data_IF_495244676671
#
_entry.id   IF_495244676671
#
_cell.length_a   1.000
_cell.length_b   1.000
_cell.length_c   1.000
_cell.angle_alpha   90.00
_cell.angle_beta   90.00
_cell.angle_gamma   90.00
#
_symmetry.space_group_name_H-M   'P 1'
#
loop_
_entity.id
_entity.type
_entity.pdbx_description
1 polymer ?
#
# COMPACT_ATOMS: atom_id res chain seq x y z
N UNK A 1 47.15 -2.64 3.46
CA UNK A 1 46.03 -3.66 3.43
C UNK A 1 44.61 -2.77 3.34
N UNK A 2 44.75 -3.32 2.23
CA UNK A 2 43.67 -2.84 1.33
C UNK A 2 41.91 -3.36 1.51
N UNK A 3 41.28 -2.41 2.99
CA UNK A 3 39.73 -3.15 3.07
C UNK A 3 38.85 -3.04 1.60
N UNK A 4 38.42 -4.56 1.37
CA UNK A 4 37.85 -5.07 0.40
C UNK A 4 36.00 -4.56 0.88
N UNK A 5 35.53 -3.42 0.67
CA UNK A 5 34.14 -3.18 0.75
C UNK A 5 33.21 -4.50 0.54
N UNK A 6 32.86 -5.20 1.18
CA UNK A 6 31.32 -6.23 0.90
C UNK A 6 30.83 -5.89 -0.05
N UNK A 7 30.07 -6.62 -0.93
CA UNK A 7 29.25 -6.05 -1.75
C UNK A 7 28.17 -5.83 -1.02
N UNK A 8 26.82 -5.01 -1.34
CA UNK A 8 25.95 -4.35 -0.47
C UNK A 8 25.12 -6.19 -0.46
N UNK A 9 24.59 -6.33 0.71
CA UNK A 9 23.36 -7.78 0.15
C UNK A 9 22.29 -7.54 -0.72
N UNK A 10 22.13 -8.38 -1.88
CA UNK A 10 21.16 -7.88 -2.30
C UNK A 10 19.49 -7.63 -1.56
N UNK A 11 19.17 -6.33 -2.14
CA UNK A 11 17.98 -5.50 -1.00
C UNK A 11 16.92 -6.91 -1.01
N UNK A 12 16.28 -7.33 -0.42
CA UNK A 12 15.21 -7.86 -0.68
C UNK A 12 14.01 -7.75 -1.80
N UNK A 13 14.01 -8.09 -2.83
CA UNK A 13 12.81 -7.89 -4.27
C UNK A 13 11.56 -7.17 -3.55
N UNK A 14 11.40 -5.83 -3.60
CA UNK A 14 10.38 -5.34 -2.74
C UNK A 14 9.09 -6.25 -3.45
N UNK A 15 8.23 -6.17 -2.00
CA UNK A 15 6.89 -7.09 -2.05
C UNK A 15 5.97 -6.56 -2.86
N UNK A 16 5.14 -7.40 -3.95
CA UNK A 16 4.24 -7.20 -4.26
C UNK A 16 3.23 -5.62 -3.78
N UNK A 17 2.82 -4.99 -4.03
CA UNK A 17 1.61 -3.99 -3.56
C UNK A 17 0.54 -5.11 -3.21
N UNK A 18 0.28 -5.67 -4.37
CA UNK A 18 -1.39 -6.67 -4.11
C UNK A 18 -0.91 -8.04 -4.81
N UNK A 19 -1.05 -9.47 -3.94
CA UNK A 19 -1.70 -10.30 -4.50
C UNK A 19 -2.93 -10.53 -4.87
N UNK A 20 -3.27 -10.73 -5.58
CA UNK A 20 -4.66 -11.39 -6.14
C UNK A 20 -5.11 -13.04 -6.15
N UNK A 21 -5.62 -13.49 -5.16
CA UNK A 21 -6.46 -14.90 -5.72
C UNK A 21 -7.42 -14.78 -6.10
N UNK A 22 -7.03 -15.70 -7.39
CA UNK A 22 -8.82 -16.02 -8.48
C UNK A 22 -9.38 -17.29 -8.17
N UNK A 23 -10.60 -16.40 -8.10
CA UNK A 23 -12.05 -17.86 -8.50
C UNK A 23 -12.35 -17.82 -9.67
N UNK A 24 -11.28 -18.91 -10.44
CA UNK A 24 -11.14 -19.19 -11.66
C UNK A 24 -9.94 -19.56 -12.35
N UNK A 25 -9.67 -19.20 -13.77
CA UNK A 25 -8.71 -19.00 -14.96
C UNK A 25 -8.24 -18.06 -14.52
N UNK A 26 -6.18 -17.71 -14.62
CA UNK A 26 -6.06 -15.99 -14.39
C UNK A 26 -6.35 -15.80 -15.89
N UNK A 27 -6.77 -14.10 -15.74
CA UNK A 27 -7.18 -13.55 -16.71
C UNK A 27 -5.62 -13.33 -18.26
N UNK A 28 -6.25 -13.58 -19.23
CA UNK A 28 -5.18 -12.63 -20.09
C UNK A 28 -4.81 -11.09 -20.29
N UNK A 29 -3.35 -10.66 -20.66
CA UNK A 29 -2.71 -9.25 -20.18
C UNK A 29 -3.91 -8.60 -21.37
N UNK A 30 -4.26 -9.26 -22.38
CA UNK A 30 -5.37 -8.96 -23.14
C UNK A 30 -6.59 -8.41 -22.61
N UNK A 31 -7.21 -9.42 -21.78
CA UNK A 31 -8.50 -9.18 -21.23
C UNK A 31 -8.63 -8.07 -20.15
N UNK A 32 -7.18 -8.14 -19.46
CA UNK A 32 -7.18 -7.09 -18.46
C UNK A 32 -6.82 -5.29 -19.37
N UNK A 33 -6.26 -5.17 -20.22
CA UNK A 33 -6.18 -4.10 -21.37
C UNK A 33 -7.76 -3.33 -21.72
N UNK A 34 -8.12 -4.30 -21.99
CA UNK A 34 -9.57 -3.70 -22.82
C UNK A 34 -10.50 -3.48 -21.53
N UNK A 35 -10.44 -4.64 -20.40
CA UNK A 35 -11.17 -4.10 -19.03
C UNK A 35 -10.87 -2.48 -18.42
N UNK A 36 -9.52 -2.46 -18.09
CA UNK A 36 -8.65 -1.13 -17.74
C UNK A 36 -9.25 0.14 -19.21
N UNK A 37 -8.95 0.00 -19.81
CA UNK A 37 -8.98 0.92 -21.26
C UNK A 37 -10.96 1.58 -20.90
N UNK A 38 -11.61 0.54 -20.64
CA UNK A 38 -12.86 0.70 -21.00
C UNK A 38 -13.37 1.26 -19.25
N UNK A 39 -12.94 1.10 -18.33
CA UNK A 39 -13.56 1.75 -17.62
C UNK A 39 -12.79 3.15 -16.74
N UNK A 40 -11.30 3.50 -17.30
CA UNK A 40 -10.97 4.35 -17.03
C UNK A 40 -9.87 5.32 -18.16
N UNK A 41 -10.43 4.59 -19.65
CA UNK A 41 -10.45 5.92 -20.56
C UNK A 41 -8.48 5.54 -20.99
N UNK A 42 -8.36 4.59 -21.65
CA UNK A 42 -7.20 4.19 -22.44
C UNK A 42 -6.20 5.33 -22.70
N UNK A 43 -4.95 4.65 -23.26
CA UNK A 43 -4.49 3.53 -23.36
C UNK A 43 -3.29 3.06 -22.19
N UNK A 44 -4.14 1.76 -21.75
CA UNK A 44 -3.21 0.72 -20.92
C UNK A 44 -2.40 0.24 -22.31
N UNK A 45 -1.00 0.80 -21.66
CA UNK A 45 0.17 -0.49 -23.06
C UNK A 45 1.05 -1.50 -22.16
N UNK A 46 1.24 -2.41 -22.98
CA UNK A 46 2.17 -3.81 -22.56
C UNK A 46 3.67 -2.77 -22.73
N UNK A 47 4.68 -3.25 -21.80
CA UNK A 47 5.89 -2.98 -22.42
C UNK A 47 6.77 -4.58 -22.30
N UNK A 48 7.55 -4.51 -23.52
CA UNK A 48 8.07 -6.17 -24.21
C UNK A 48 9.33 -6.45 -22.61
N UNK A 49 9.70 -7.29 -22.80
CA UNK A 49 9.25 -8.80 -23.07
C UNK A 49 7.89 -9.37 -22.22
N UNK A 50 6.82 -9.49 -23.19
CA UNK A 50 5.43 -10.21 -22.19
C UNK A 50 5.97 -11.68 -22.09
N UNK A 51 6.63 -11.84 -21.04
CA UNK A 51 6.90 -13.67 -21.00
C UNK A 51 5.47 -13.97 -20.07
N UNK A 52 5.22 -15.50 -20.23
CA UNK A 52 4.29 -16.20 -19.84
C UNK A 52 3.46 -15.05 -18.53
N UNK A 53 2.53 -14.16 -18.65
CA UNK A 53 1.41 -13.71 -18.03
C UNK A 53 2.23 -12.42 -17.57
N UNK A 54 3.90 -12.41 -17.77
CA UNK A 54 4.61 -11.34 -16.75
C UNK A 54 5.22 -10.13 -17.93
N UNK A 55 4.45 -9.02 -17.25
CA UNK A 55 4.54 -7.56 -18.06
C UNK A 55 4.55 -6.73 -17.85
N UNK A 56 5.11 -5.52 -17.85
CA UNK A 56 4.98 -3.83 -17.37
C UNK A 56 3.93 -3.25 -17.81
N UNK A 57 3.01 -3.08 -17.02
CA UNK A 57 2.00 -1.81 -17.86
C UNK A 57 2.23 -0.62 -17.52
N UNK A 58 2.02 0.50 -18.58
CA UNK A 58 2.21 1.64 -19.05
C UNK A 58 0.45 2.48 -19.15
N UNK A 59 0.40 3.48 -18.56
CA UNK A 59 -0.63 4.37 -18.80
C UNK A 59 0.12 6.25 -18.30
N UNK A 60 0.01 6.44 -19.64
CA UNK A 60 0.84 7.87 -19.75
C UNK A 60 2.58 7.50 -19.00
N UNK A 61 2.66 8.43 -17.82
CA UNK A 61 4.11 7.99 -17.41
C UNK A 61 4.49 7.44 -16.28
N UNK A 62 2.81 6.54 -16.07
CA UNK A 62 2.81 5.72 -14.80
C UNK A 62 3.01 4.37 -15.09
N UNK A 63 3.53 3.39 -14.40
CA UNK A 63 4.15 2.23 -14.43
C UNK A 63 3.82 1.18 -14.04
N UNK A 64 3.37 -0.25 -14.26
CA UNK A 64 3.21 -1.38 -13.24
C UNK A 64 3.37 -2.54 -13.27
N UNK A 65 4.02 -3.45 -12.34
CA UNK A 65 4.34 -4.69 -13.20
C UNK A 65 3.59 -5.59 -12.68
N UNK A 66 2.95 -6.59 -13.81
CA UNK A 66 1.47 -7.13 -13.45
C UNK A 66 2.22 -8.96 -13.53
N UNK A 67 2.08 -9.40 -12.94
CA UNK A 67 2.22 -11.27 -13.32
C UNK A 67 1.10 -11.93 -13.13
N UNK A 68 0.25 -12.00 -14.22
CA UNK A 68 -1.53 -12.77 -14.43
C UNK A 68 -1.17 -14.07 -13.32
N UNK A 69 -0.34 -14.87 -13.76
CA UNK A 69 0.37 -16.11 -12.81
C UNK A 69 1.12 -16.29 -12.24
N UNK A 70 1.12 -16.53 -10.65
CA UNK A 70 2.50 -16.85 -10.17
C UNK A 70 3.24 -18.64 -10.32
N UNK A 71 4.12 -18.54 -10.19
CA UNK A 71 4.75 -20.06 -10.47
C UNK A 71 4.49 -20.94 -9.10
N UNK A 72 4.54 -21.73 -9.06
CA UNK A 72 3.77 -23.28 -7.77
C UNK A 72 4.84 -22.51 -6.48
N UNK A 73 5.74 -22.34 -6.83
CA UNK A 73 6.59 -22.08 -5.78
C UNK A 73 6.76 -21.00 -5.12
N UNK A 74 6.12 -19.70 -5.78
CA UNK A 74 5.79 -18.38 -5.47
C UNK A 74 4.62 -18.53 -4.86
N UNK A 75 3.65 -19.49 -5.15
CA UNK A 75 2.19 -19.72 -4.72
C UNK A 75 2.35 -20.08 -3.16
N UNK A 76 3.00 -21.07 -3.35
CA UNK A 76 3.22 -21.65 -2.15
C UNK A 76 3.71 -20.77 -0.92
N UNK A 77 4.26 -20.24 -1.16
CA UNK A 77 5.13 -18.89 -0.19
C UNK A 77 3.71 -17.83 0.52
N UNK A 78 3.14 -17.91 -0.60
CA UNK A 78 2.46 -16.88 -0.39
C UNK A 78 0.61 -17.58 0.27
N UNK A 79 0.86 -18.70 0.17
CA UNK A 79 -0.01 -19.69 0.79
C UNK A 79 0.08 -20.01 2.05
N UNK A 80 1.08 -19.93 2.64
CA UNK A 80 1.72 -20.25 4.04
C UNK A 80 1.36 -18.80 4.45
N UNK A 81 1.68 -17.91 3.72
CA UNK A 81 1.50 -16.12 5.22
C UNK A 81 -0.63 -16.48 4.90
N UNK A 82 -0.90 -16.20 3.42
CA UNK A 82 -2.41 -16.20 3.16
C UNK A 82 -3.04 -17.31 3.89
N UNK A 83 -3.80 -17.31 4.55
CA UNK A 83 -4.75 -18.44 4.71
C UNK A 83 -5.75 -18.85 3.63
N UNK A 84 -5.97 -18.86 2.50
CA UNK A 84 -6.78 -18.87 1.18
C UNK A 84 -6.21 -19.88 0.72
N UNK A 85 -7.58 -21.03 0.01
CA UNK A 85 -7.70 -21.67 -0.83
C UNK A 85 -7.60 -21.69 -2.48
N UNK A 86 -6.85 -20.47 -2.71
CA UNK A 86 -6.68 -20.03 -4.19
C UNK A 86 -5.46 -20.71 -4.42
N UNK A 87 -5.80 -21.32 -5.58
CA UNK A 87 -4.82 -22.31 -6.28
C UNK A 87 -3.97 -21.58 -7.54
N UNK A 88 -4.72 -20.00 -7.67
CA UNK A 88 -3.81 -19.34 -9.01
C UNK A 88 -3.87 -18.42 -8.61
N UNK A 89 -2.58 -17.23 -8.48
CA UNK A 89 -2.39 -16.32 -7.99
C UNK A 89 -1.70 -15.71 -9.01
N UNK A 90 -2.01 -13.99 -8.76
CA UNK A 90 -1.71 -12.74 -9.74
C UNK A 90 -0.94 -12.28 -8.80
N UNK A 91 -0.33 -11.16 -9.16
CA UNK A 91 0.40 -10.04 -8.56
C UNK A 91 0.74 -8.88 -9.17
N UNK A 92 0.46 -7.50 -8.25
CA UNK A 92 0.73 -5.80 -9.00
C UNK A 92 1.82 -5.62 -8.06
N UNK A 93 2.76 -5.24 -8.56
CA UNK A 93 3.93 -4.42 -8.00
C UNK A 93 4.02 -3.02 -8.82
N UNK A 94 5.08 -2.07 -7.79
CA UNK A 94 4.90 -0.97 -8.13
C UNK A 94 6.38 -0.63 -8.72
N UNK A 95 6.09 0.10 -10.25
CA UNK A 95 7.53 0.02 -10.62
C UNK A 95 8.44 1.65 -10.01
N UNK A 96 9.64 1.67 -10.61
CA UNK A 96 10.10 2.85 -10.12
C UNK A 96 8.94 4.34 -10.42
N UNK A 97 9.44 4.97 -8.86
CA UNK A 97 8.46 6.06 -9.74
C UNK A 97 9.00 7.21 -8.74
N UNK A 98 9.20 8.28 -8.79
CA UNK A 98 9.39 9.63 -8.00
C UNK A 98 8.53 9.96 -7.39
N UNK A 99 8.76 11.30 -5.97
CA UNK A 99 7.76 11.39 -4.97
C UNK A 99 6.79 12.80 -5.96
N UNK A 100 6.85 13.07 -6.93
CA UNK A 100 6.09 13.74 -8.00
C UNK A 100 4.85 12.58 -8.54
N UNK A 101 5.52 11.71 -8.95
CA UNK A 101 4.43 10.48 -9.80
C UNK A 101 4.21 9.36 -9.11
N UNK A 102 4.42 9.08 -7.92
CA UNK A 102 4.12 7.87 -6.99
C UNK A 102 2.68 7.90 -6.89
N UNK A 103 1.91 8.88 -6.34
CA UNK A 103 0.51 8.71 -5.95
C UNK A 103 -0.47 8.06 -7.21
N UNK A 104 -0.04 8.97 -8.39
CA UNK A 104 -0.66 8.06 -9.87
C UNK A 104 -0.24 6.81 -9.94
N UNK A 105 1.32 6.45 -9.35
CA UNK A 105 1.46 5.38 -9.78
C UNK A 105 1.18 3.95 -8.95
N UNK A 106 0.96 4.58 -7.59
CA UNK A 106 0.20 3.11 -6.69
C UNK A 106 -1.27 3.43 -7.54
N UNK A 107 -1.81 4.17 -7.87
CA UNK A 107 -3.74 4.97 -8.24
C UNK A 107 -3.57 3.39 -9.57
N UNK A 108 -2.82 3.97 -10.28
CA UNK A 108 -2.53 2.83 -11.32
C UNK A 108 -2.42 1.17 -11.31
N UNK A 109 -1.67 0.91 -10.11
CA UNK A 109 -0.87 -0.29 -9.63
C UNK A 109 -2.47 -0.69 -9.27
N UNK A 110 -3.12 0.13 -8.35
CA UNK A 110 -4.43 -0.58 -7.77
C UNK A 110 -5.57 -1.07 -8.52
N UNK A 111 -5.63 -0.16 -10.06
CA UNK A 111 -6.82 0.14 -11.19
C UNK A 111 -6.60 -1.05 -11.60
N UNK A 112 -5.09 -2.09 -11.51
CA UNK A 112 -5.25 -3.05 -12.39
C UNK A 112 -5.25 -4.12 -11.28
N UNK A 113 -5.09 -4.20 -10.11
CA UNK A 113 -5.38 -4.86 -9.34
C UNK A 113 -6.76 -5.19 -8.99
N UNK A 114 -7.66 -4.16 -8.56
CA UNK A 114 -8.87 -4.08 -8.92
C UNK A 114 -9.59 -5.09 -10.26
N UNK A 115 -8.84 -5.12 -11.18
CA UNK A 115 -9.68 -4.92 -12.67
C UNK A 115 -9.09 -7.17 -12.84
N UNK A 116 -7.78 -7.43 -12.15
CA UNK A 116 -8.00 -8.60 -11.63
C UNK A 116 -8.37 -9.68 -10.80
N UNK A 117 -8.86 -8.41 -9.76
CA UNK A 117 -9.90 -9.31 -8.65
C UNK A 117 -11.00 -9.22 -9.70
N UNK A 118 -11.93 -8.13 -10.32
CA UNK A 118 -13.07 -8.39 -10.83
C UNK A 118 -13.67 -9.40 -11.67
N UNK A 119 -12.34 -9.30 -12.99
CA UNK A 119 -12.24 -10.26 -14.22
C UNK A 119 -12.21 -11.59 -13.56
N UNK A 120 -12.02 -12.07 -12.67
CA UNK A 120 -11.96 -13.21 -11.50
C UNK A 120 -12.64 -13.61 -10.28
N UNK A 121 -13.86 -12.78 -10.25
CA UNK A 121 -14.74 -12.63 -8.80
C UNK A 121 -13.38 -13.35 -8.00
N UNK A 122 -11.96 -12.79 -7.67
CA UNK A 122 -11.53 -12.96 -6.61
C UNK A 122 -10.86 -12.15 -5.44
N UNK A 123 -9.86 -12.03 -4.53
CA UNK A 123 -10.01 -11.35 -3.39
C UNK A 123 -8.52 -11.01 -3.75
N UNK A 124 -8.43 -9.80 -3.55
CA UNK A 124 -7.00 -8.98 -3.42
C UNK A 124 -6.40 -9.11 -2.26
N UNK A 125 -5.08 -8.86 -1.77
CA UNK A 125 -4.39 -8.67 -0.71
C UNK A 125 -3.69 -7.61 -0.76
N UNK A 126 -4.20 -6.58 -0.23
CA UNK A 126 -3.03 -5.26 -0.18
C UNK A 126 -2.08 -5.49 1.06
N UNK A 127 -0.99 -6.00 0.36
CA UNK A 127 0.42 -6.39 1.28
C UNK A 127 0.99 -5.25 2.22
N UNK A 128 0.80 -3.58 1.64
CA UNK A 128 1.43 -2.54 2.87
C UNK A 128 -0.13 -2.06 3.53
N UNK A 129 -1.35 -2.73 3.25
CA UNK A 129 -2.92 -2.13 4.01
C UNK A 129 -2.78 -3.76 5.55
N UNK A 130 -2.17 -4.67 4.90
CA UNK A 130 -2.16 -5.68 5.54
C UNK A 130 -3.94 -6.15 5.38
N UNK A 131 -4.74 -5.46 4.21
CA UNK A 131 -6.12 -5.76 4.48
C UNK A 131 -7.05 -7.09 3.41
N UNK A 132 -7.65 -7.46 2.92
CA UNK A 132 -8.52 -8.58 2.05
C UNK A 132 -9.74 -7.16 1.08
N UNK A 133 -9.32 -7.44 -0.08
CA UNK A 133 -10.34 -6.72 -0.67
C UNK A 133 -11.19 -7.57 -2.06
N UNK A 134 -12.19 -7.96 -1.61
CA UNK A 134 -13.10 -8.38 -2.40
C UNK A 134 -14.02 -7.88 -3.57
N UNK A 135 -14.37 -8.30 -4.66
CA UNK A 135 -14.64 -7.06 -5.69
C UNK A 135 -15.82 -5.89 -5.36
N UNK A 136 -16.66 -6.59 -4.01
CA UNK A 136 -17.37 -5.17 -3.53
C UNK A 136 -16.96 -4.48 -2.99
N UNK A 137 -15.88 -4.59 -1.99
CA UNK A 137 -15.24 -3.71 -1.34
C UNK A 137 -13.85 -2.71 -2.01
N UNK A 138 -13.95 -2.87 -3.37
CA UNK A 138 -13.40 -1.65 -4.05
C UNK A 138 -13.98 -0.19 -4.96
N UNK A 139 -13.47 0.75 -4.19
CA UNK A 139 -14.19 1.99 -4.42
C UNK A 139 -13.73 2.50 -5.81
N UNK A 140 -14.42 2.27 -6.63
CA UNK A 140 -14.81 2.62 -8.15
C UNK A 140 -14.63 4.25 -8.21
N UNK A 141 -13.30 4.55 -8.72
CA UNK A 141 -13.18 6.14 -9.11
C UNK A 141 -12.12 6.31 -10.66
N UNK A 142 -12.86 7.45 -11.12
CA UNK A 142 -11.99 7.49 -12.02
C UNK A 142 -10.43 7.96 -11.74
N UNK A 143 -9.45 7.55 -12.75
CA UNK A 143 -7.89 7.98 -12.88
C UNK A 143 -6.91 9.26 -12.38
N UNK A 144 -8.20 10.28 -12.57
CA UNK A 144 -8.19 11.80 -12.01
C UNK A 144 -8.37 12.15 -10.51
N UNK A 145 -8.85 11.19 -9.79
CA UNK A 145 -9.42 11.21 -8.36
C UNK A 145 -8.75 10.14 -7.75
N UNK A 146 -7.52 10.73 -6.55
CA UNK A 146 -7.02 9.78 -5.64
C UNK A 146 -7.32 10.37 -4.38
N UNK A 147 -7.65 9.16 -3.15
CA UNK A 147 -8.50 9.47 -2.27
C UNK A 147 -7.46 8.41 -1.27
N UNK A 148 -6.83 9.19 -0.47
CA UNK A 148 -5.57 8.46 0.62
C UNK A 148 -6.36 7.47 1.45
N UNK A 149 -7.60 7.22 1.94
CA UNK A 149 -8.29 6.28 2.55
C UNK A 149 -8.40 5.80 1.67
N UNK A 150 -8.60 5.22 0.08
CA UNK A 150 -8.85 3.76 -0.59
C UNK A 150 -7.59 3.14 -0.52
N UNK A 151 -5.89 3.84 0.06
CA UNK A 151 -4.87 3.13 0.07
C UNK A 151 -4.36 2.96 1.34
N UNK A 152 -4.53 3.70 2.38
CA UNK A 152 -4.31 3.69 3.67
C UNK A 152 -5.35 3.73 4.70
N UNK A 153 -4.96 2.24 5.83
CA UNK A 153 -6.11 2.35 6.74
C UNK A 153 -5.47 2.52 8.40
N UNK A 154 -6.47 2.64 9.01
CA UNK A 154 -5.78 2.83 10.46
C UNK A 154 -6.24 1.90 11.55
N UNK A 155 -4.98 1.28 12.03
CA UNK A 155 -5.09 -0.32 12.39
C UNK A 155 -5.30 0.31 13.95
N UNK A 156 -5.88 -0.99 14.89
CA UNK A 156 -5.79 -0.45 16.42
C UNK A 156 -4.87 -1.88 16.71
N UNK A 157 -3.82 -1.79 17.75
CA UNK A 157 -3.11 -3.06 18.02
C UNK A 157 -2.61 -2.44 19.49
N UNK A 158 -2.44 -4.04 20.14
CA UNK A 158 -2.01 -4.19 21.65
C UNK A 158 -0.48 -3.31 21.50
N UNK A 159 -0.48 -2.43 22.83
CA UNK A 159 1.09 -2.20 23.06
C UNK A 159 1.51 -3.07 24.52
N UNK A 160 2.75 -3.40 24.83
CA UNK A 160 3.45 -3.91 26.38
C UNK A 160 2.85 -3.92 26.94
N UNK A 161 2.75 -2.50 27.11
CA UNK A 161 1.87 -1.59 28.38
C UNK A 161 0.57 -2.21 27.90
N UNK A 162 -0.25 -2.46 29.05
CA UNK A 162 -1.72 -2.79 29.39
C UNK A 162 -2.70 -1.16 29.79
N UNK A 163 -1.81 -0.17 30.19
CA UNK A 163 -2.45 0.67 30.46
C UNK A 163 -2.36 1.89 28.88
N UNK A 164 -1.96 1.69 28.05
CA UNK A 164 -2.14 2.48 26.47
C UNK A 164 -2.47 1.43 25.58
N UNK A 165 -3.59 2.34 24.04
CA UNK A 165 -3.28 1.64 22.83
C UNK A 165 -2.91 1.90 21.84
N UNK A 166 -1.90 1.46 20.93
CA UNK A 166 -1.70 1.89 19.81
C UNK A 166 -2.62 2.33 18.28
N UNK A 167 -2.81 2.98 18.17
CA UNK A 167 -3.43 3.30 16.57
C UNK A 167 -2.49 3.62 15.59
N UNK A 168 -2.57 3.33 14.73
CA UNK A 168 -1.29 3.40 13.69
C UNK A 168 -2.06 3.58 11.89
N UNK A 169 -0.92 3.85 11.00
CA UNK A 169 -1.83 4.01 9.90
C UNK A 169 -0.96 2.38 9.19
N UNK A 170 -1.51 1.80 8.24
CA UNK A 170 -1.09 1.40 7.21
C UNK A 170 -1.40 1.67 5.58
N UNK A 171 0.13 1.93 4.78
CA UNK A 171 0.06 2.08 4.03
C UNK A 171 0.42 3.31 3.11
N UNK A 172 1.22 3.90 4.18
CA UNK A 172 2.24 5.04 3.57
C UNK A 172 3.37 4.56 3.32
N UNK A 173 4.10 3.22 3.41
CA UNK A 173 5.00 2.97 3.09
C UNK A 173 4.94 2.54 1.06
N UNK A 174 3.82 2.63 0.55
CA UNK A 174 3.41 2.34 -0.72
C UNK A 174 3.82 3.92 -1.38
N UNK A 175 3.81 5.06 -0.71
CA UNK A 175 4.25 6.21 -1.08
C UNK A 175 5.80 6.33 -0.87
N UNK A 176 6.90 5.65 -0.20
CA UNK A 176 7.95 5.91 0.47
C UNK A 176 7.95 7.14 1.32
N UNK A 177 6.45 6.46 2.70
CA UNK A 177 6.42 7.57 3.56
C UNK A 177 6.40 6.47 4.98
N UNK A 178 6.91 7.01 6.27
CA UNK A 178 6.92 6.31 7.26
C UNK A 178 5.20 6.45 7.55
N UNK A 179 5.18 4.99 8.27
CA UNK A 179 3.55 5.43 8.76
C UNK A 179 3.23 6.12 10.31
N UNK A 180 2.03 6.48 10.13
CA UNK A 180 2.04 7.57 11.30
C UNK A 180 1.64 7.02 12.80
N UNK A 181 1.85 7.08 13.57
CA UNK A 181 1.22 6.27 14.65
C UNK A 181 1.06 7.15 15.78
N UNK A 182 -0.27 7.40 16.92
CA UNK A 182 -0.60 8.07 18.46
C UNK A 182 -0.75 6.33 19.42
N UNK A 183 0.03 7.00 19.77
CA UNK A 183 0.07 6.19 21.11
C UNK A 183 -0.71 6.82 22.40
N UNK A 184 -1.86 6.65 23.35
CA UNK A 184 -2.69 7.18 23.82
C UNK A 184 -3.58 6.08 25.48
N UNK A 185 -3.70 7.07 26.22
CA UNK A 185 -4.13 5.65 26.99
C UNK A 185 -5.61 5.62 27.06
N UNK A 186 -5.64 3.96 27.48
CA UNK A 186 -7.08 3.52 27.50
C UNK A 186 -7.77 3.96 27.40
N UNK A 187 -9.11 3.73 26.61
CA UNK A 187 -10.84 4.00 27.14
C UNK A 187 -11.18 5.32 26.49
N UNK A 188 -9.85 6.32 26.07
CA UNK A 188 -10.02 7.38 24.72
C UNK A 188 -11.15 7.20 23.67
N UNK A 189 -11.96 8.12 23.07
CA UNK A 189 -12.79 8.09 21.93
C UNK A 189 -11.70 7.70 20.68
N UNK A 190 -11.66 6.25 20.20
CA UNK A 190 -10.84 5.74 18.94
C UNK A 190 -11.12 6.94 18.08
N UNK A 191 -12.73 6.94 17.84
CA UNK A 191 -13.24 7.94 16.53
C UNK A 191 -12.38 9.05 16.30
N UNK A 192 -11.72 9.53 17.09
CA UNK A 192 -11.39 11.31 17.01
C UNK A 192 -9.53 11.25 16.28
N UNK A 193 -9.17 9.73 17.08
CA UNK A 193 -7.61 9.48 16.75
C UNK A 193 -7.35 8.81 15.81
N UNK A 194 -8.59 7.61 15.16
CA UNK A 194 -8.70 7.50 13.60
C UNK A 194 -9.19 8.72 12.50
N UNK A 195 -9.74 9.49 12.90
CA UNK A 195 -9.84 10.73 12.48
C UNK A 195 -8.36 11.64 12.12
N UNK A 196 -7.77 11.89 13.34
CA UNK A 196 -6.85 12.53 13.19
C UNK A 196 -5.55 11.43 12.41
N UNK A 197 -5.48 10.42 12.58
CA UNK A 197 -4.44 9.84 11.43
C UNK A 197 -4.85 9.84 9.66
N UNK A 198 -6.05 9.74 9.35
CA UNK A 198 -6.45 10.27 8.55
C UNK A 198 -6.13 11.37 7.76
N UNK A 199 -6.41 12.19 8.80
CA UNK A 199 -6.25 13.91 8.32
C UNK A 199 -4.89 14.04 8.08
N UNK A 200 -3.87 13.60 9.04
CA UNK A 200 -2.46 13.62 8.71
C UNK A 200 -1.93 12.86 7.85
N UNK A 201 -2.19 11.42 7.68
CA UNK A 201 -1.89 10.54 6.12
C UNK A 201 -2.22 11.44 5.09
N UNK A 202 -3.20 12.23 4.90
CA UNK A 202 -3.65 13.08 3.65
C UNK A 202 -2.83 14.11 3.48
N UNK A 203 -2.91 14.72 4.81
CA UNK A 203 -1.56 15.97 5.07
C UNK A 203 0.18 15.77 4.88
N UNK A 204 0.55 14.22 5.28
CA UNK A 204 2.07 13.89 4.85
C UNK A 204 1.81 13.38 2.96
N UNK A 205 0.91 12.80 2.66
CA UNK A 205 0.86 12.33 1.14
C UNK A 205 0.97 13.48 0.35
N UNK A 206 0.36 14.58 0.89
CA UNK A 206 0.24 16.18 -0.24
C UNK A 206 1.55 16.70 -0.10
N UNK A 207 2.55 16.37 1.24
CA UNK A 207 4.00 17.05 1.72
C UNK A 207 4.91 16.14 0.87
N UNK A 208 4.89 14.86 0.63
CA UNK A 208 5.31 14.19 0.03
C UNK A 208 6.66 13.40 0.52
N UNK A 209 6.66 14.29 1.95
CA UNK A 209 8.36 13.41 2.50
C UNK A 209 7.94 13.20 3.79
N UNK A 210 8.70 12.67 4.91
CA UNK A 210 8.63 12.21 5.74
C UNK A 210 9.14 13.16 7.02
N UNK A 211 8.49 13.88 8.00
CA UNK A 211 8.46 15.09 8.82
C UNK A 211 9.36 14.48 9.44
N UNK A 212 10.35 15.36 10.16
CA UNK A 212 10.90 15.72 11.02
C UNK A 212 10.88 15.04 12.83
N UNK A 213 11.32 14.60 13.36
CA UNK A 213 11.08 14.41 15.12
C UNK A 213 11.24 16.08 14.91
N UNK A 214 10.42 16.87 16.28
CA UNK A 214 10.24 18.27 16.84
C UNK A 214 9.27 18.95 15.74
N UNK A 215 9.08 18.58 14.24
CA UNK A 215 8.43 19.23 13.31
C UNK A 215 6.86 19.23 13.48
N UNK A 216 6.22 20.32 12.97
CA UNK A 216 4.66 20.17 13.21
C UNK A 216 4.13 20.80 11.84
N UNK A 217 2.96 20.20 11.82
CA UNK A 217 1.78 20.12 10.62
C UNK A 217 0.36 20.61 11.09
N UNK A 218 -0.06 21.63 10.21
CA UNK A 218 -1.30 21.96 10.40
C UNK A 218 -1.94 21.15 9.57
N UNK A 219 -3.32 20.44 10.12
CA UNK A 219 -4.45 19.83 9.82
C UNK A 219 -5.66 20.25 9.42
N UNK A 220 -5.75 21.02 8.39
CA UNK A 220 -6.84 22.30 8.25
C UNK A 220 -8.19 21.47 8.06
N UNK A 221 -8.34 20.06 8.19
CA UNK A 221 -9.69 19.11 7.57
C UNK A 221 -10.11 19.17 9.27
N UNK A 222 -9.29 19.02 10.36
CA UNK A 222 -9.52 19.05 11.88
C UNK A 222 -9.60 20.00 12.32
N UNK A 223 -8.94 21.52 12.19
CA UNK A 223 -8.87 22.55 12.71
C UNK A 223 -7.64 22.08 13.94
N UNK A 224 -6.59 21.37 13.61
CA UNK A 224 -5.42 20.60 14.95
C UNK A 224 -4.37 20.98 14.21
N UNK A 225 -2.94 21.26 14.81
CA UNK A 225 -1.69 21.39 14.43
C UNK A 225 -1.46 20.12 15.05
N UNK A 226 -0.76 18.60 15.15
CA UNK A 226 0.11 18.14 15.22
C UNK A 226 1.62 18.03 15.68
N UNK A 227 1.81 17.48 16.13
CA UNK A 227 3.89 17.39 16.60
C UNK A 227 4.38 16.19 16.04
N UNK A 228 5.29 16.32 15.65
CA UNK A 228 6.21 14.78 15.24
C UNK A 228 6.73 14.37 16.49
N UNK A 229 6.54 13.81 17.54
CA UNK A 229 7.31 13.56 18.40
C UNK A 229 8.35 12.16 18.78
N UNK A 230 8.48 11.47 18.04
CA UNK A 230 9.40 10.22 17.89
C UNK A 230 9.25 9.39 16.66
N UNK A 231 10.14 8.82 16.09
CA UNK A 231 10.67 7.94 15.11
C UNK A 231 10.77 6.78 15.98
N UNK A 232 10.37 5.80 15.43
CA UNK A 232 10.55 4.11 15.90
C UNK A 232 10.53 3.36 14.30
N UNK A 233 11.25 2.06 14.97
CA UNK A 233 10.35 0.59 14.06
C UNK A 233 10.11 0.17 14.63
N UNK A 234 9.08 -0.57 14.20
CA UNK A 234 8.09 -1.85 14.73
C UNK A 234 7.18 -2.68 13.50
N UNK A 235 7.15 -4.17 14.21
CA UNK A 235 6.80 -4.77 12.75
C UNK A 235 5.35 -5.54 13.70
N UNK A 236 4.06 -5.07 13.20
CA UNK A 236 2.67 -5.02 13.72
C UNK A 236 2.21 -6.00 12.25
N UNK A 237 2.93 -6.17 11.28
CA UNK A 237 2.69 -7.10 10.41
C UNK A 237 3.39 -8.14 10.63
N UNK A 238 4.74 -8.43 11.01
CA UNK A 238 5.57 -9.22 11.17
C UNK A 238 7.03 -8.45 10.12
N UNK A 239 6.38 -7.81 9.61
CA UNK A 239 7.83 -6.55 8.70
C UNK A 239 8.14 -5.21 9.17
N UNK A 240 9.04 -5.46 9.29
CA UNK A 240 9.82 -4.15 9.97
C UNK A 240 9.24 -2.79 9.63
N UNK A 241 8.44 -2.06 9.75
CA UNK A 241 8.60 -0.69 9.14
C UNK A 241 8.35 0.79 10.23
N UNK A 242 9.00 1.33 9.46
CA UNK A 242 9.15 3.05 10.24
C UNK A 242 8.01 3.62 10.62
N UNK A 243 7.73 4.26 11.88
CA UNK A 243 6.38 5.00 12.32
C UNK A 243 6.45 6.23 13.15
N UNK A 244 5.95 7.17 12.74
CA UNK A 244 6.19 8.68 13.30
C UNK A 244 5.11 8.89 14.12
N UNK A 245 5.58 8.67 15.41
CA UNK A 245 4.30 9.05 16.30
C UNK A 245 4.15 10.65 16.31
N UNK A 246 2.61 10.78 16.21
CA UNK A 246 1.98 12.46 16.33
C UNK A 246 1.50 12.59 17.68
N UNK A 247 1.88 13.53 18.14
CA UNK A 247 0.74 13.94 19.08
C UNK A 247 0.03 15.64 18.58
N UNK A 248 -1.07 15.61 19.51
CA UNK A 248 -2.04 17.30 19.54
C UNK A 248 -1.28 17.46 20.99
N UNK A 249 -0.89 18.70 20.86
CA UNK A 249 -0.14 19.40 21.84
C UNK A 249 -1.62 19.49 23.05
N UNK A 250 -2.74 18.51 22.73
CA UNK A 250 -3.40 18.92 24.17
C UNK A 250 -3.36 17.70 25.27
N UNK A 251 -2.16 16.69 25.34
CA UNK A 251 -1.91 15.85 26.22
C UNK A 251 -0.22 16.15 25.83
#
# INVERSE_FOLDING_TARGET
MKIRKKAPKPSPAKPPLYVIGYRGMPPSLGELKVWYDLHYGGPLTWLEPVAEGRASASHGPWRAHVITSLRNTETAQWQQVLSWDHQELGVVSLSSATPSTIADTVLVTARLARGLTLLTQGTAFDVACHDYLNPSDWNDRPLDVFITSDHVTVQHGETDDHSSEWLYTLGLTKFGLDELEVIQPRGLPERETIALLHCAADAVLRKGQNQKVGGTMDLHAVAHTIRFVKHRTAAPTGRMMAFRQISTGLL
#
